data_IF_157761345808
#
_entry.id   IF_157761345808
#
_cell.length_a   1.000
_cell.length_b   1.000
_cell.length_c   1.000
_cell.angle_alpha   90.00
_cell.angle_beta   90.00
_cell.angle_gamma   90.00
#
_symmetry.space_group_name_H-M   'P 1'
#
loop_
_entity.id
_entity.type
_entity.pdbx_description
1 polymer ?
#
# COMPACT_ATOMS: atom_id res chain seq x y z
N UNK A 1 24.43 7.68 3.67
CA UNK A 1 25.66 8.34 3.44
C UNK A 1 25.98 9.17 4.77
N UNK A 2 26.81 9.47 5.78
CA UNK A 2 26.92 10.21 6.58
C UNK A 2 26.76 11.73 6.07
N UNK A 3 26.20 12.69 6.75
CA UNK A 3 26.05 14.02 6.61
C UNK A 3 26.81 14.75 7.02
N UNK A 4 28.40 15.05 7.00
CA UNK A 4 29.39 15.80 7.18
C UNK A 4 29.25 17.18 6.83
N UNK A 5 27.89 18.10 7.04
CA UNK A 5 28.00 19.20 6.97
C UNK A 5 27.04 19.85 8.45
N UNK A 6 27.15 21.10 8.45
CA UNK A 6 26.76 22.13 9.57
C UNK A 6 25.12 21.72 9.33
N UNK A 7 24.37 21.33 7.75
CA UNK A 7 23.10 21.76 7.61
C UNK A 7 21.96 20.63 7.63
N UNK A 8 20.56 20.87 7.84
CA UNK A 8 19.96 19.66 8.00
C UNK A 8 19.59 19.25 6.68
N UNK A 9 19.46 18.05 6.20
CA UNK A 9 19.41 17.42 4.58
C UNK A 9 17.88 16.70 4.64
N UNK A 10 17.27 17.60 3.89
CA UNK A 10 15.65 16.82 3.88
C UNK A 10 15.57 16.28 2.05
N UNK A 11 15.07 15.06 2.19
CA UNK A 11 14.49 14.43 0.84
C UNK A 11 13.18 14.20 0.67
N UNK A 12 12.33 14.53 -0.35
CA UNK A 12 11.18 13.60 -0.74
C UNK A 12 11.74 12.39 -1.41
N UNK A 13 10.77 11.05 -0.60
CA UNK A 13 11.13 9.76 -1.50
C UNK A 13 10.07 9.29 -1.70
N UNK A 14 9.34 9.21 -3.18
CA UNK A 14 8.32 8.68 -3.93
C UNK A 14 9.03 7.73 -4.06
N UNK A 15 8.15 6.33 -4.66
CA UNK A 15 8.41 5.04 -4.62
C UNK A 15 7.39 4.38 -5.21
N UNK A 16 7.59 4.37 -6.80
CA UNK A 16 6.51 3.78 -7.26
C UNK A 16 6.59 2.31 -7.30
N UNK A 17 5.87 1.69 -7.10
CA UNK A 17 5.38 -0.09 -7.01
C UNK A 17 4.18 -0.51 -8.03
N UNK A 18 4.76 -1.76 -8.63
CA UNK A 18 3.44 -2.40 -9.49
C UNK A 18 2.71 -2.63 -9.01
N UNK A 19 1.40 -2.53 -9.31
CA UNK A 19 0.17 -2.61 -9.03
C UNK A 19 0.03 -3.71 -8.02
N UNK A 20 0.50 -4.66 -8.24
CA UNK A 20 0.40 -6.27 -7.59
C UNK A 20 1.06 -6.40 -6.51
N UNK A 21 1.98 -5.41 -5.92
CA UNK A 21 2.67 -5.19 -4.86
C UNK A 21 1.67 -4.49 -3.49
N UNK A 22 1.36 -5.32 -2.65
CA UNK A 22 0.82 -4.52 -1.46
C UNK A 22 1.58 -3.36 -0.98
N UNK A 23 0.63 -2.28 -0.94
CA UNK A 23 1.38 -0.81 -0.30
C UNK A 23 1.90 -1.57 0.38
N UNK A 24 2.96 -0.48 0.69
CA UNK A 24 4.05 -0.49 2.63
C UNK A 24 2.93 0.05 3.21
N UNK A 25 2.53 1.25 3.01
CA UNK A 25 1.32 2.04 4.03
C UNK A 25 0.07 2.23 3.82
N UNK A 26 -1.34 2.76 4.71
CA UNK A 26 -2.30 2.51 4.18
C UNK A 26 -2.69 3.89 3.74
N UNK A 27 -1.51 4.46 2.99
CA UNK A 27 -1.96 6.13 2.65
C UNK A 27 -3.49 6.61 2.36
N UNK A 28 -4.14 6.07 1.87
CA UNK A 28 -5.96 6.30 1.35
C UNK A 28 -6.76 6.59 2.07
N UNK A 29 -6.28 5.64 3.64
CA UNK A 29 -7.15 5.98 5.03
C UNK A 29 -7.15 7.62 5.13
N UNK A 30 -6.00 7.72 5.14
CA UNK A 30 -5.87 9.10 5.61
C UNK A 30 -5.92 10.38 4.74
N UNK A 31 -6.59 10.42 3.95
CA UNK A 31 -6.51 11.48 2.31
C UNK A 31 -8.23 11.38 2.84
N UNK A 32 -8.32 13.48 3.00
CA UNK A 32 -9.56 14.10 2.84
C UNK A 32 -10.69 13.43 1.76
N UNK A 33 -12.02 13.36 2.03
CA UNK A 33 -12.67 13.40 1.53
C UNK A 33 -13.07 14.88 -0.14
N UNK A 34 -12.61 15.76 0.00
CA UNK A 34 -12.58 16.38 -0.51
C UNK A 34 -11.69 16.39 -1.61
N UNK A 35 -10.69 16.08 -1.23
CA UNK A 35 -9.35 15.69 -1.85
C UNK A 35 -9.49 14.42 -2.56
N UNK A 36 -10.22 13.21 -2.31
CA UNK A 36 -10.07 12.16 -3.15
C UNK A 36 -11.38 12.31 -4.20
N UNK A 37 -12.22 13.23 -4.08
CA UNK A 37 -13.34 13.07 -5.33
C UNK A 37 -12.64 14.73 -6.40
N UNK A 38 -11.71 15.27 -5.55
CA UNK A 38 -11.50 16.24 -6.70
C UNK A 38 -10.26 16.50 -7.37
N UNK A 39 -9.19 15.09 -6.81
CA UNK A 39 -8.19 15.33 -7.53
C UNK A 39 -8.12 14.55 -9.14
N UNK A 40 -6.61 15.29 -9.62
CA UNK A 40 -6.74 14.89 -11.26
C UNK A 40 -6.78 13.06 -11.52
N UNK A 41 -7.22 12.75 -12.89
CA UNK A 41 -7.11 11.83 -12.88
C UNK A 41 -5.63 10.62 -12.85
N UNK A 42 -4.64 11.28 -13.40
CA UNK A 42 -3.09 11.29 -13.17
C UNK A 42 -3.02 10.91 -11.53
N UNK A 43 -3.08 11.77 -10.49
CA UNK A 43 -3.24 11.64 -9.21
C UNK A 43 -3.71 10.39 -9.00
N UNK A 44 -5.30 10.53 -9.09
CA UNK A 44 -6.03 9.17 -8.91
C UNK A 44 -5.40 8.03 -9.55
N UNK A 45 -4.95 7.69 -10.14
CA UNK A 45 -3.71 6.85 -11.27
C UNK A 45 -2.65 6.41 -9.84
N UNK A 46 -1.80 7.24 -9.79
CA UNK A 46 -0.80 7.01 -8.71
C UNK A 46 -0.97 6.75 -7.22
N UNK A 47 -2.17 7.36 -6.90
CA UNK A 47 -2.44 6.92 -5.38
C UNK A 47 -3.12 5.73 -6.00
N UNK A 48 -3.26 4.84 -6.91
CA UNK A 48 -3.75 3.40 -7.14
C UNK A 48 -5.42 3.49 -6.38
N UNK A 49 -6.30 4.16 -6.66
CA UNK A 49 -7.70 4.48 -6.93
C UNK A 49 -8.46 4.08 -8.14
N UNK A 50 -7.65 3.85 -9.08
CA UNK A 50 -8.50 2.90 -10.10
C UNK A 50 -7.99 1.56 -10.31
N UNK A 51 -6.66 1.31 -9.65
CA UNK A 51 -6.30 -0.39 -9.71
C UNK A 51 -5.94 -0.64 -8.43
N UNK A 52 -7.08 -1.27 -7.28
CA UNK A 52 -7.07 -1.24 -5.74
C UNK A 52 -5.86 -2.22 -6.25
N UNK A 53 -5.47 -2.35 -5.03
CA UNK A 53 -4.49 -3.93 -4.65
C UNK A 53 -5.63 -5.04 -4.74
N UNK A 54 -5.28 -6.38 -5.39
CA UNK A 54 -6.12 -7.39 -5.35
C UNK A 54 -5.93 -7.98 -3.78
N UNK A 55 -7.31 -7.67 -3.60
CA UNK A 55 -7.45 -8.48 -1.73
C UNK A 55 -7.40 -9.95 -2.10
N UNK A 56 -7.96 -10.69 -3.00
CA UNK A 56 -8.09 -11.81 -3.27
C UNK A 56 -6.70 -12.66 -2.97
N UNK A 57 -5.67 -12.08 -3.18
CA UNK A 57 -4.51 -12.92 -2.50
C UNK A 57 -4.07 -13.13 -1.05
N UNK A 58 -4.78 -11.74 -0.29
CA UNK A 58 -4.70 -11.97 0.90
C UNK A 58 -5.41 -12.72 1.84
N UNK A 59 -7.00 -12.99 1.21
CA UNK A 59 -7.52 -14.16 1.71
C UNK A 59 -7.20 -15.28 1.46
N UNK A 60 -6.37 -15.90 0.38
CA UNK A 60 -6.44 -17.06 -0.05
C UNK A 60 -5.25 -17.38 1.22
N UNK A 61 -4.65 -16.94 1.84
CA UNK A 61 -3.42 -17.37 3.15
C UNK A 61 -4.14 -17.38 4.33
N UNK A 62 -5.34 -16.91 4.35
CA UNK A 62 -6.31 -16.57 5.64
C UNK A 62 -6.79 -18.56 5.42
N UNK A 63 -7.57 -18.59 4.62
CA UNK A 63 -8.26 -20.34 4.44
C UNK A 63 -7.47 -21.35 4.03
N UNK A 64 -5.79 -21.00 4.04
CA UNK A 64 -5.04 -22.02 3.70
C UNK A 64 -4.38 -22.30 5.42
N UNK A 65 -4.58 -21.72 6.23
CA UNK A 65 -4.23 -21.57 7.59
C UNK A 65 -5.58 -22.41 8.53
N UNK A 66 -6.36 -22.33 8.20
CA UNK A 66 -7.74 -22.82 8.81
C UNK A 66 -7.78 -24.27 8.53
N UNK A 67 -7.85 -24.53 7.57
CA UNK A 67 -8.02 -25.76 6.88
C UNK A 67 -6.33 -26.62 7.41
N UNK A 68 -5.16 -26.24 7.64
CA UNK A 68 -4.31 -27.11 7.82
C UNK A 68 -4.04 -27.14 9.40
N UNK A 69 -4.81 -26.75 10.19
CA UNK A 69 -5.37 -26.63 11.89
C UNK A 69 -6.69 -27.55 11.95
N UNK A 70 -7.90 -27.40 10.86
CA UNK A 70 -8.66 -28.88 10.92
C UNK A 70 -7.85 -30.23 10.58
N UNK A 71 -7.30 -30.13 10.07
CA UNK A 71 -6.69 -31.48 9.47
C UNK A 71 -5.47 -32.24 10.67
N UNK A 72 -4.52 -31.36 11.49
CA UNK A 72 -4.16 -31.55 12.93
C UNK A 72 -4.87 -32.79 13.68
N UNK A 73 -6.39 -32.30 13.96
CA UNK A 73 -7.33 -32.51 14.75
C UNK A 73 -7.97 -33.78 14.15
N UNK A 74 -8.04 -34.65 13.43
CA UNK A 74 -8.15 -35.72 12.60
C UNK A 74 -7.84 -37.18 12.82
#
# INVERSE_FOLDING_TARGET
>A
MPNNSDHQRAVLLIEFLPKYIKPVEDLISYLDHNFKENCSDRVKQLLGFNYPYPKIMDTSKSKMKSVLVTKQNR
#
